data_IF_681575901439
#
_entry.id   IF_681575901439
#
_cell.length_a   1.000
_cell.length_b   1.000
_cell.length_c   1.000
_cell.angle_alpha   90.00
_cell.angle_beta   90.00
_cell.angle_gamma   90.00
#
_symmetry.space_group_name_H-M   'P 1'
#
loop_
_entity.id
_entity.type
_entity.pdbx_description
1 polymer ?
#
# COMPACT_ATOMS: atom_id res chain seq x y z
N UNK A 1 11.18 -23.99 2.69
CA UNK A 1 11.09 -23.07 3.67
C UNK A 1 11.58 -21.74 2.33
N UNK A 2 11.00 -20.97 2.90
CA UNK A 2 10.44 -19.61 2.07
C UNK A 2 11.79 -19.04 1.79
N UNK A 3 11.84 -18.56 0.63
CA UNK A 3 13.24 -18.23 -0.07
C UNK A 3 13.18 -16.60 -0.87
N UNK A 4 11.96 -16.24 -0.69
CA UNK A 4 11.93 -14.86 -0.80
C UNK A 4 10.31 -14.67 -1.13
N UNK A 5 9.93 -13.58 -0.52
CA UNK A 5 7.76 -12.38 -0.12
C UNK A 5 8.53 -11.35 -0.90
N UNK A 6 6.69 -11.42 -1.46
CA UNK A 6 6.58 -9.69 -1.76
C UNK A 6 6.69 -8.93 0.15
N UNK A 7 6.55 -7.85 -0.53
CA UNK A 7 6.37 -6.98 1.21
C UNK A 7 5.77 -5.37 0.35
N UNK A 8 4.69 -5.22 1.01
CA UNK A 8 4.28 -3.51 1.03
C UNK A 8 4.45 -2.98 2.36
N UNK A 9 4.62 -1.54 1.55
CA UNK A 9 4.74 -1.04 3.05
C UNK A 9 3.98 0.64 2.28
N UNK A 10 2.34 0.61 3.21
CA UNK A 10 2.22 1.80 3.36
C UNK A 10 2.83 3.22 4.05
N UNK A 11 2.39 4.34 3.35
CA UNK A 11 2.72 5.63 3.86
C UNK A 11 2.34 6.70 4.13
N UNK A 12 2.43 7.82 4.79
CA UNK A 12 1.77 9.04 5.30
C UNK A 12 2.44 9.64 4.05
N UNK A 13 1.74 10.01 2.72
CA UNK A 13 2.56 10.98 1.48
C UNK A 13 2.10 12.60 1.90
N UNK A 14 1.29 12.99 3.00
CA UNK A 14 1.59 14.31 3.16
C UNK A 14 0.96 14.67 4.61
N UNK A 15 1.84 15.58 4.82
CA UNK A 15 1.98 15.96 6.58
C UNK A 15 0.35 16.01 7.00
N UNK A 16 0.30 15.65 8.37
CA UNK A 16 -1.01 15.32 9.05
C UNK A 16 -0.94 16.27 10.52
N UNK A 17 -1.40 16.48 11.02
CA UNK A 17 -1.03 17.19 12.59
C UNK A 17 -0.72 15.70 13.57
N UNK A 18 -0.14 15.23 13.41
CA UNK A 18 0.02 14.02 14.13
C UNK A 18 1.35 13.15 13.18
N UNK A 19 1.72 13.43 12.13
CA UNK A 19 2.56 12.43 11.75
C UNK A 19 3.42 13.64 10.53
N UNK A 20 4.57 13.86 10.29
CA UNK A 20 5.02 14.28 9.52
C UNK A 20 5.18 13.73 7.97
N UNK A 21 4.05 13.46 6.95
CA UNK A 21 4.11 12.68 5.75
C UNK A 21 4.95 12.82 5.11
N UNK A 22 6.28 11.88 4.91
CA UNK A 22 7.28 12.09 3.45
C UNK A 22 7.41 11.11 2.48
N UNK A 23 6.43 10.16 2.63
CA UNK A 23 6.45 8.83 2.19
C UNK A 23 5.94 9.01 0.30
N UNK A 24 6.31 8.17 -0.76
CA UNK A 24 5.45 8.41 -2.07
C UNK A 24 3.99 7.57 -2.37
N UNK A 25 3.67 7.05 -1.50
CA UNK A 25 2.75 6.01 -1.58
C UNK A 25 2.83 4.74 -0.97
N UNK A 26 3.23 3.55 -1.91
CA UNK A 26 3.23 2.06 -1.30
C UNK A 26 4.22 1.90 -1.92
N UNK A 27 5.39 1.26 -1.17
CA UNK A 27 6.55 0.67 -1.91
C UNK A 27 6.39 -1.02 -1.80
N UNK A 28 7.01 -0.99 -2.74
CA UNK A 28 7.21 -2.84 -2.82
C UNK A 28 8.60 -3.41 -2.90
N UNK A 29 9.02 -4.62 -2.03
CA UNK A 29 10.33 -4.89 -1.86
C UNK A 29 9.70 -6.30 -2.03
N UNK A 30 10.99 -6.67 -2.24
CA UNK A 30 11.45 -8.35 -2.25
C UNK A 30 11.95 -8.37 -0.65
N UNK A 31 11.68 -9.46 -0.22
CA UNK A 31 11.91 -9.49 1.41
C UNK A 31 12.55 -11.09 1.42
N UNK A 32 13.29 -11.32 1.60
CA UNK A 32 14.76 -12.52 2.16
C UNK A 32 14.25 -12.92 3.28
N UNK A 33 13.30 -13.56 3.43
CA UNK A 33 13.14 -14.56 5.12
C UNK A 33 13.95 -15.01 5.49
N UNK A 34 14.75 -15.58 5.26
CA UNK A 34 16.13 -16.05 6.15
C UNK A 34 17.69 -15.21 6.02
N UNK A 35 17.57 -13.78 5.46
CA UNK A 35 18.37 -13.17 5.87
C UNK A 35 17.84 -11.93 6.55
N UNK A 36 16.86 -11.55 6.54
CA UNK A 36 15.89 -10.21 6.44
C UNK A 36 16.51 -9.22 5.31
N UNK A 37 16.98 -9.28 4.65
CA UNK A 37 17.39 -8.48 3.44
C UNK A 37 16.00 -7.93 3.02
N UNK A 38 16.20 -6.16 2.61
CA UNK A 38 15.11 -5.90 1.82
C UNK A 38 15.50 -5.23 0.43
N UNK A 39 15.11 -5.62 -0.61
CA UNK A 39 15.32 -4.85 -2.10
C UNK A 39 14.25 -4.22 -2.32
N UNK A 40 14.47 -3.14 -2.81
CA UNK A 40 12.88 -2.16 -3.20
C UNK A 40 12.95 -2.60 -4.39
N UNK A 41 12.02 -3.01 -4.89
CA UNK A 41 11.73 -3.08 -6.21
C UNK A 41 10.89 -2.36 -7.26
N UNK A 42 9.77 -1.60 -6.58
CA UNK A 42 9.23 -0.46 -7.45
C UNK A 42 8.40 1.05 -5.90
N UNK A 43 7.75 1.48 -6.52
CA UNK A 43 6.66 2.18 -5.70
C UNK A 43 5.66 2.56 -6.46
N UNK A 44 4.55 2.43 -6.05
CA UNK A 44 3.06 2.66 -6.21
C UNK A 44 2.61 4.15 -6.09
N UNK A 45 3.32 5.06 -6.97
CA UNK A 45 2.97 6.44 -6.45
C UNK A 45 1.60 7.27 -6.97
N UNK A 46 1.00 8.50 -6.49
CA UNK A 46 0.10 9.27 -6.82
C UNK A 46 -1.71 8.86 -5.62
N UNK A 47 -0.37 8.31 -4.57
CA UNK A 47 -1.33 7.90 -3.63
C UNK A 47 -1.81 8.72 -2.82
N UNK A 48 -2.69 8.98 -1.97
CA UNK A 48 -2.97 9.74 -0.55
C UNK A 48 -2.86 9.09 0.68
N UNK A 49 -1.78 9.35 1.43
CA UNK A 49 -1.53 8.46 2.41
C UNK A 49 -2.04 7.18 2.77
N UNK A 50 -1.59 6.22 1.76
CA UNK A 50 -2.03 4.59 2.14
C UNK A 50 -1.62 3.88 3.28
N UNK A 51 -1.84 4.21 4.92
CA UNK A 51 -1.28 4.43 5.82
C UNK A 51 -1.75 2.51 6.28
N UNK A 52 -2.67 2.42 5.65
CA UNK A 52 -3.08 0.94 5.85
C UNK A 52 -3.50 0.31 4.83
N UNK A 53 -2.99 -1.23 4.86
CA UNK A 53 -2.89 -2.19 3.78
C UNK A 53 -3.42 -3.42 3.62
N UNK A 54 -4.25 -4.23 3.25
CA UNK A 54 -4.82 -5.64 3.11
C UNK A 54 -4.90 -6.11 2.12
N UNK A 55 -4.54 -7.54 2.22
CA UNK A 55 -4.19 -8.62 1.28
C UNK A 55 -5.17 -9.28 1.16
N UNK A 56 -6.16 -9.82 0.17
CA UNK A 56 -7.14 -10.70 -0.05
C UNK A 56 -6.87 -11.92 0.17
N UNK A 57 -7.32 -12.89 0.49
CA UNK A 57 -7.02 -14.07 0.71
C UNK A 57 -6.16 -15.11 -0.02
N UNK A 58 -6.91 -14.82 -1.40
CA UNK A 58 -6.19 -15.56 -2.66
C UNK A 58 -4.68 -14.88 -2.83
N UNK A 59 -4.82 -13.89 -2.31
CA UNK A 59 -3.59 -12.71 -2.75
C UNK A 59 -3.24 -12.34 -4.43
N UNK A 60 -4.12 -12.24 -4.91
CA UNK A 60 -4.70 -11.42 -6.02
C UNK A 60 -4.75 -10.45 -6.22
N UNK A 61 -5.61 -9.58 -4.82
CA UNK A 61 -5.86 -7.77 -4.70
C UNK A 61 -5.25 -7.60 -3.13
N UNK A 62 -4.87 -6.35 -3.42
CA UNK A 62 -4.20 -5.48 -2.29
C UNK A 62 -4.88 -4.19 -1.78
N UNK A 63 -5.50 -4.29 -1.24
CA UNK A 63 -6.47 -3.21 -0.73
C UNK A 63 -5.77 -1.78 -0.23
N UNK A 64 -5.79 -0.80 -0.37
CA UNK A 64 -5.33 0.26 0.55
C UNK A 64 -6.54 1.60 0.98
N UNK A 65 -6.21 2.01 2.01
CA UNK A 65 -6.66 2.94 2.24
C UNK A 65 -6.57 4.07 1.94
N UNK A 66 -7.23 5.79 1.63
CA UNK A 66 -6.85 7.26 1.30
C UNK A 66 -7.50 7.34 2.28
N UNK A 67 -6.08 7.44 3.47
CA UNK A 67 -6.53 8.22 5.06
C UNK A 67 -6.48 9.72 4.31
N UNK A 68 -7.81 10.32 4.66
CA UNK A 68 -8.02 11.92 5.11
C UNK A 68 -9.18 11.18 5.77
N UNK A 69 -9.69 12.94 6.66
CA UNK A 69 -10.64 13.33 7.08
C UNK A 69 -11.75 13.18 6.15
N UNK A 70 -13.05 12.89 7.01
CA UNK A 70 -14.21 12.90 6.29
C UNK A 70 -14.76 13.48 5.63
N UNK A 71 -14.28 14.79 5.47
CA UNK A 71 -14.74 15.94 4.39
C UNK A 71 -13.89 15.94 3.12
N UNK A 72 -12.88 15.39 3.12
CA UNK A 72 -12.01 15.19 2.09
C UNK A 72 -12.33 13.48 1.14
N UNK A 73 -13.65 13.29 1.50
CA UNK A 73 -14.14 11.96 0.92
C UNK A 73 -12.66 10.87 0.95
N UNK A 74 -12.99 10.01 2.05
CA UNK A 74 -12.38 9.02 2.19
C UNK A 74 -12.30 8.29 1.17
N UNK A 75 -11.81 7.01 0.93
CA UNK A 75 -11.59 5.80 -0.15
C UNK A 75 -10.60 4.93 0.64
N UNK A 76 -11.43 3.63 -0.62
CA UNK A 76 -10.64 2.43 -0.37
C UNK A 76 -10.27 1.94 -1.93
N UNK A 77 -8.76 1.79 -2.16
CA UNK A 77 -8.41 1.92 -3.31
C UNK A 77 -8.04 0.01 -3.85
N UNK A 78 -8.35 -0.36 -4.52
CA UNK A 78 -8.29 -1.90 -4.81
C UNK A 78 -6.80 -1.83 -6.03
N UNK A 79 -6.21 -2.68 -6.03
CA UNK A 79 -4.93 -2.94 -6.72
C UNK A 79 -4.99 -4.54 -7.28
N UNK A 80 -4.97 -4.67 -8.33
CA UNK A 80 -4.02 -6.35 -8.62
C UNK A 80 -2.45 -6.59 -8.68
N UNK A 81 -2.55 -7.66 -7.94
CA UNK A 81 -1.17 -8.27 -7.20
C UNK A 81 -0.15 -8.66 -9.01
N UNK A 82 0.81 -8.22 -9.00
CA UNK A 82 1.17 -8.83 -10.10
C UNK A 82 2.45 -10.12 -9.35
N UNK A 83 1.85 -11.38 -9.63
CA UNK A 83 2.02 -12.41 -8.77
C UNK A 83 3.90 -12.60 -9.11
N UNK A 84 4.47 -12.33 -10.43
CA UNK A 84 6.13 -12.47 -10.67
C UNK A 84 6.37 -11.14 -10.39
N UNK A 85 6.27 -10.16 -10.16
CA UNK A 85 6.98 -8.49 -9.77
C UNK A 85 6.17 -8.14 -8.42
N UNK A 86 5.19 -8.51 -7.83
CA UNK A 86 4.57 -7.93 -6.77
C UNK A 86 4.07 -6.43 -7.03
N UNK A 87 3.90 -6.13 -8.26
CA UNK A 87 3.69 -4.31 -8.57
C UNK A 87 2.31 -4.59 -8.24
N UNK A 88 1.51 -3.59 -7.66
CA UNK A 88 0.41 -3.21 -7.88
C UNK A 88 -0.23 -2.27 -8.77
N UNK A 89 -1.25 -3.25 -9.50
CA UNK A 89 -1.81 -2.26 -10.46
C UNK A 89 -3.53 -1.65 -10.23
N UNK A 90 -3.76 -0.36 -10.06
CA UNK A 90 -5.03 0.13 -9.70
C UNK A 90 -6.18 -0.78 -10.50
N UNK A 91 -7.13 -0.54 -9.82
CA UNK A 91 -8.44 -1.30 -10.51
C UNK A 91 -9.60 -0.52 -10.49
N UNK A 92 -9.81 0.06 -9.09
CA UNK A 92 -11.26 1.05 -8.79
C UNK A 92 -10.78 1.43 -7.17
N UNK A 93 -11.66 2.80 -7.07
CA UNK A 93 -11.45 3.16 -5.66
C UNK A 93 -13.16 3.02 -5.18
N UNK A 94 -13.37 2.92 -3.70
CA UNK A 94 -15.05 2.99 -3.59
C UNK A 94 -14.84 3.73 -2.05
N UNK A 95 -16.27 4.62 -2.01
CA UNK A 95 -16.15 5.79 -0.48
C UNK A 95 -15.53 4.40 0.45
N UNK A 96 -14.89 4.99 1.20
CA UNK A 96 -14.66 4.05 2.55
C UNK A 96 -16.03 4.18 3.93
N UNK A 97 -16.65 5.33 3.87
CA UNK A 97 -17.81 5.98 4.36
C UNK A 97 -17.13 6.05 5.76
N UNK A 98 -16.12 6.34 6.64
CA UNK A 98 -15.01 6.44 7.66
C UNK A 98 -14.59 7.84 7.40
N UNK A 99 -13.49 7.95 8.08
CA UNK A 99 -12.42 9.07 8.20
C UNK A 99 -11.99 9.37 9.61
N UNK A 100 -11.05 9.92 9.65
CA UNK A 100 -10.54 10.12 11.12
C UNK A 100 -10.39 11.50 11.03
#
# INVERSE_FOLDING_TARGET
MAGNSFLWIGTYTEPLPHVAGRGEGIYTYRFDTRSGELTRLSITSGLCNPSYLALAPHRTVQYADKEVGVKAAPLVDAFAVDPATGRLKHLNSQPSHGGF
#
